data_IF_680505470024
#
_entry.id   IF_680505470024
#
_cell.length_a   1.000
_cell.length_b   1.000
_cell.length_c   1.000
_cell.angle_alpha   90.00
_cell.angle_beta   90.00
_cell.angle_gamma   90.00
#
_symmetry.space_group_name_H-M   'P 1'
#
loop_
_entity.id
_entity.type
_entity.pdbx_description
1 polymer ?
#
# COMPACT_ATOMS: atom_id res chain seq x y z
N UNK A 1 -25.53 -30.77 32.06
CA UNK A 1 -25.83 -29.41 32.07
C UNK A 1 -24.89 -28.33 32.41
N UNK A 2 -23.85 -28.69 33.27
CA UNK A 2 -22.29 -27.44 33.83
C UNK A 2 -21.43 -27.62 31.94
N UNK A 3 -21.38 -28.95 32.15
CA UNK A 3 -20.16 -29.27 30.52
C UNK A 3 -20.75 -28.18 29.43
N UNK A 4 -22.27 -28.47 29.05
CA UNK A 4 -22.78 -27.13 27.81
C UNK A 4 -22.98 -26.19 28.16
N UNK A 5 -23.25 -25.68 29.53
CA UNK A 5 -22.64 -24.13 29.76
C UNK A 5 -21.24 -24.22 29.66
N UNK A 6 -20.81 -24.39 30.10
CA UNK A 6 -19.14 -24.30 29.54
C UNK A 6 -18.80 -24.30 28.19
N UNK A 7 -19.26 -25.36 27.10
CA UNK A 7 -18.96 -25.11 25.91
C UNK A 7 -19.63 -23.78 24.95
N UNK A 8 -20.79 -23.43 25.22
CA UNK A 8 -21.65 -22.23 25.10
C UNK A 8 -20.80 -21.14 25.42
N UNK A 9 -20.83 -20.67 26.56
CA UNK A 9 -19.85 -20.04 26.96
C UNK A 9 -18.14 -19.84 26.23
N UNK A 10 -17.70 -20.76 26.28
CA UNK A 10 -16.35 -21.02 24.85
C UNK A 10 -16.80 -20.83 23.47
N UNK A 11 -17.98 -20.94 22.92
CA UNK A 11 -18.01 -20.67 21.75
C UNK A 11 -18.73 -19.08 21.42
N UNK A 12 -19.75 -18.36 22.74
CA UNK A 12 -19.86 -17.14 23.06
C UNK A 12 -18.67 -16.39 22.88
N UNK A 13 -17.10 -16.47 23.25
CA UNK A 13 -15.94 -16.04 23.60
C UNK A 13 -15.52 -15.70 22.55
N UNK A 14 -15.64 -16.93 21.34
CA UNK A 14 -14.39 -16.89 20.66
C UNK A 14 -15.27 -16.42 19.46
N UNK A 15 -16.81 -16.81 19.12
CA UNK A 15 -17.51 -15.61 18.47
C UNK A 15 -17.32 -14.30 18.82
N UNK A 16 -16.63 -14.21 19.96
CA UNK A 16 -16.63 -12.72 20.20
C UNK A 16 -15.54 -11.78 19.65
N UNK A 17 -14.34 -12.75 20.13
CA UNK A 17 -13.19 -12.67 19.64
C UNK A 17 -12.81 -12.24 18.17
N UNK A 18 -13.77 -13.08 17.17
CA UNK A 18 -13.86 -13.43 15.79
C UNK A 18 -13.81 -11.99 15.64
N UNK A 19 -15.44 -11.75 16.13
CA UNK A 19 -16.18 -10.28 15.47
C UNK A 19 -15.14 -9.02 15.89
N UNK A 20 -14.37 -9.37 17.05
CA UNK A 20 -13.91 -8.01 17.25
C UNK A 20 -12.71 -7.73 16.67
N UNK A 21 -11.86 -9.13 16.03
CA UNK A 21 -10.80 -8.81 15.06
C UNK A 21 -11.43 -8.71 13.48
N UNK A 22 -12.11 -8.23 13.57
CA UNK A 22 -12.93 -8.46 11.94
C UNK A 22 -12.52 -7.28 11.10
N UNK A 23 -11.74 -6.66 10.76
CA UNK A 23 -11.52 -5.04 10.31
C UNK A 23 -12.24 -5.43 8.89
N UNK A 24 -13.30 -4.07 9.13
CA UNK A 24 -13.87 -4.34 7.53
C UNK A 24 -13.29 -3.19 6.79
N UNK A 25 -13.18 -3.20 5.45
CA UNK A 25 -13.11 -2.24 4.14
C UNK A 25 -13.21 -0.82 4.42
N UNK A 26 -12.38 0.04 4.84
CA UNK A 26 -12.69 1.80 5.15
C UNK A 26 -14.29 2.07 4.40
N UNK A 27 -15.20 2.36 5.19
CA UNK A 27 -16.25 2.73 4.00
C UNK A 27 -15.91 3.92 3.41
N UNK A 28 -16.36 3.77 2.12
CA UNK A 28 -16.64 4.79 1.24
C UNK A 28 -17.24 6.29 2.09
N UNK A 29 -17.09 7.52 2.57
CA UNK A 29 -17.55 8.17 2.99
C UNK A 29 -17.58 9.26 1.77
N UNK A 30 -18.94 9.43 1.58
CA UNK A 30 -19.09 10.43 0.22
C UNK A 30 -19.38 11.84 0.68
N UNK A 31 -19.14 12.32 1.47
CA UNK A 31 -19.40 13.94 2.63
C UNK A 31 -17.82 13.87 3.33
N UNK A 32 -17.07 13.53 2.88
CA UNK A 32 -14.92 13.97 3.21
C UNK A 32 -15.17 15.64 2.88
N UNK A 33 -14.84 16.03 3.98
CA UNK A 33 -14.79 17.48 3.49
C UNK A 33 -13.04 17.43 2.89
N UNK A 34 -13.60 17.66 1.71
CA UNK A 34 -11.82 17.78 0.92
C UNK A 34 -10.75 19.19 1.03
N UNK A 35 -9.78 19.20 1.35
CA UNK A 35 -8.96 20.58 1.45
C UNK A 35 -8.75 20.66 -0.18
N UNK A 36 -8.95 21.86 -1.15
CA UNK A 36 -8.63 22.09 -2.17
C UNK A 36 -7.03 22.71 -1.71
N UNK A 37 -6.20 21.57 -2.25
CA UNK A 37 -4.43 22.14 -2.14
C UNK A 37 -4.22 20.75 -3.14
N UNK A 38 -4.83 20.62 -4.41
CA UNK A 38 -4.43 19.48 -4.86
C UNK A 38 -3.09 20.26 -6.10
N UNK A 39 -3.64 21.31 -6.42
CA UNK A 39 -2.38 22.09 -7.25
C UNK A 39 -1.40 21.93 -6.70
N UNK A 40 -1.46 22.64 -5.09
CA UNK A 40 -0.27 23.13 -4.45
C UNK A 40 0.78 21.55 -4.24
N UNK A 41 0.23 20.74 -3.70
CA UNK A 41 0.44 19.49 -3.79
C UNK A 41 1.46 19.08 -5.32
N UNK A 42 0.12 19.18 -6.43
CA UNK A 42 1.05 18.89 -7.71
C UNK A 42 2.42 19.70 -7.74
N UNK A 43 2.59 20.72 -7.80
CA UNK A 43 3.70 21.63 -7.83
C UNK A 43 5.13 20.92 -7.01
N UNK A 44 4.47 20.82 -5.74
CA UNK A 44 5.53 20.04 -4.38
C UNK A 44 6.62 18.98 -5.05
N UNK A 45 5.73 18.24 -5.81
CA UNK A 45 6.42 16.93 -6.88
C UNK A 45 6.73 17.20 -7.97
N UNK A 46 6.26 18.17 -8.94
CA UNK A 46 7.14 18.64 -10.05
C UNK A 46 7.94 19.40 -9.69
N UNK A 47 8.35 20.12 -8.58
CA UNK A 47 9.36 21.09 -8.38
C UNK A 47 10.24 20.79 -7.33
N UNK A 48 10.33 18.84 -6.87
CA UNK A 48 10.77 18.56 -6.38
C UNK A 48 12.29 18.52 -6.65
N UNK A 49 13.76 18.62 -5.67
CA UNK A 49 14.75 19.01 -6.05
C UNK A 49 15.10 17.47 -5.08
N UNK A 50 16.51 17.02 -5.41
CA UNK A 50 17.55 16.17 -4.84
C UNK A 50 17.57 16.43 -3.56
N UNK A 51 17.53 15.50 -2.65
CA UNK A 51 17.97 15.95 -0.78
C UNK A 51 16.92 16.84 -0.22
N UNK A 52 16.00 16.92 -0.59
CA UNK A 52 14.74 17.71 0.05
C UNK A 52 13.41 16.62 0.47
N UNK A 53 12.33 16.95 1.51
CA UNK A 53 11.63 16.73 1.44
C UNK A 53 10.57 17.33 1.24
N UNK A 54 9.23 16.46 0.56
CA UNK A 54 7.64 17.14 0.31
C UNK A 54 7.13 16.91 1.61
N UNK A 55 6.82 18.26 2.61
CA UNK A 55 6.02 17.63 3.76
C UNK A 55 4.18 17.77 3.29
N UNK A 56 3.93 16.43 3.56
CA UNK A 56 2.57 17.11 3.25
C UNK A 56 1.67 17.40 4.70
N UNK A 57 0.13 18.34 4.35
CA UNK A 57 -0.40 18.52 4.95
C UNK A 57 -0.98 17.64 6.16
N UNK A 58 -1.87 17.84 7.72
CA UNK A 58 -2.76 17.32 7.50
C UNK A 58 -4.26 17.47 6.98
N UNK A 59 -4.87 16.68 6.52
CA UNK A 59 -6.35 16.54 5.70
C UNK A 59 -6.39 15.62 4.85
N UNK A 60 -7.84 15.70 3.93
CA UNK A 60 -8.10 14.73 2.87
C UNK A 60 -7.91 16.01 1.93
N UNK A 61 -7.00 15.57 0.83
CA UNK A 61 -6.90 15.85 -0.11
C UNK A 61 -7.40 14.92 -1.57
N UNK A 62 -8.28 15.50 -2.39
CA UNK A 62 -8.71 15.11 -3.63
C UNK A 62 -7.84 15.08 -5.16
N UNK A 63 -7.55 14.14 -5.88
CA UNK A 63 -6.85 14.16 -6.97
C UNK A 63 -7.14 13.86 -8.31
N UNK A 64 -7.53 14.57 -8.84
CA UNK A 64 -7.90 14.53 -10.46
C UNK A 64 -6.72 13.78 -11.51
N UNK A 65 -5.24 13.76 -11.17
CA UNK A 65 -4.54 13.61 -11.60
C UNK A 65 -3.27 12.60 -10.88
N UNK A 66 -2.73 11.72 -11.62
CA UNK A 66 -1.09 11.19 -11.03
C UNK A 66 -0.24 11.75 -10.26
N UNK A 67 0.23 11.88 -8.64
CA UNK A 67 1.57 12.30 -8.38
C UNK A 67 2.67 11.54 -9.03
N UNK A 68 3.85 12.61 -9.70
CA UNK A 68 4.86 11.42 -9.99
C UNK A 68 5.80 12.28 -9.99
N UNK A 69 6.84 10.93 -9.40
CA UNK A 69 8.50 11.56 -9.79
C UNK A 69 9.07 10.37 -10.56
N UNK A 70 10.28 11.26 -11.47
CA UNK A 70 10.96 10.85 -12.10
C UNK A 70 12.37 11.39 -11.76
N UNK A 71 13.47 9.96 -12.12
CA UNK A 71 15.03 10.94 -11.39
C UNK A 71 15.10 11.28 -10.50
N UNK A 72 14.75 11.14 -9.08
CA UNK A 72 15.28 11.74 -8.03
C UNK A 72 16.17 11.13 -6.83
N UNK A 73 16.85 11.59 -6.11
CA UNK A 73 17.83 11.37 -5.33
C UNK A 73 17.42 11.67 -3.86
N UNK A 74 17.77 11.16 -2.83
CA UNK A 74 17.47 11.42 -1.75
C UNK A 74 16.19 12.18 -1.34
N UNK A 75 15.33 11.77 -1.70
CA UNK A 75 13.96 12.71 -1.48
C UNK A 75 13.24 11.58 -0.27
N UNK A 76 12.46 12.77 0.26
CA UNK A 76 11.44 12.19 1.71
C UNK A 76 10.36 12.43 0.91
N UNK A 77 9.05 12.11 1.68
CA UNK A 77 7.79 12.37 1.16
C UNK A 77 6.90 12.00 2.44
N UNK A 78 6.57 13.00 3.56
CA UNK A 78 6.22 12.82 4.56
C UNK A 78 4.92 13.21 4.81
N UNK A 79 3.66 12.18 5.68
CA UNK A 79 2.30 12.80 6.02
C UNK A 79 3.21 13.34 7.53
N UNK A 80 1.48 13.31 8.20
CA UNK A 80 1.34 13.73 9.73
C UNK A 80 0.85 12.43 10.05
N UNK A 81 0.80 11.27 9.34
CA UNK A 81 0.29 10.26 9.99
C UNK A 81 -0.89 9.36 8.89
N UNK A 82 -1.06 8.03 8.91
CA UNK A 82 -2.15 7.10 8.12
C UNK A 82 -3.21 7.96 8.15
N UNK A 83 -3.98 7.95 9.35
CA UNK A 83 -5.26 8.63 9.28
C UNK A 83 -5.29 10.29 9.78
N UNK A 84 -4.54 11.16 9.37
CA UNK A 84 -4.09 12.34 9.28
C UNK A 84 -3.93 12.90 7.90
N UNK A 85 -3.18 12.40 6.96
CA UNK A 85 -2.60 12.67 5.92
C UNK A 85 -3.35 11.40 4.76
N UNK A 86 -3.97 11.88 4.18
CA UNK A 86 -5.30 11.07 2.96
C UNK A 86 -5.22 11.72 1.56
N UNK A 87 -4.25 11.20 1.17
CA UNK A 87 -4.38 11.36 -0.99
C UNK A 87 -5.70 10.28 -1.34
N UNK A 88 -6.64 11.14 -2.06
CA UNK A 88 -7.37 10.18 -2.24
C UNK A 88 -7.44 10.74 -4.16
N UNK A 89 -7.44 9.56 -4.51
CA UNK A 89 -7.83 9.48 -6.41
C UNK A 89 -8.68 9.38 -7.13
N UNK A 90 -10.36 9.23 -5.72
CA UNK A 90 -11.59 8.74 -5.84
C UNK A 90 -11.63 9.91 -7.21
N UNK A 91 -12.25 9.24 -8.29
CA UNK A 91 -12.84 10.29 -9.44
C UNK A 91 -11.50 10.70 -10.68
N UNK A 92 -10.01 9.51 -10.37
CA UNK A 92 -8.84 10.37 -11.18
C UNK A 92 -8.97 10.59 -12.62
N UNK A 93 -9.08 11.19 -13.24
CA UNK A 93 -9.35 11.33 -14.64
C UNK A 93 -7.62 11.09 -15.59
N UNK A 94 -6.87 11.35 -14.90
CA UNK A 94 -5.38 11.80 -15.64
C UNK A 94 -4.38 10.37 -15.13
N UNK A 95 -3.72 9.71 -15.81
CA UNK A 95 -2.53 8.81 -15.16
C UNK A 95 -3.86 7.67 -14.92
N UNK A 96 -2.95 6.34 -13.92
CA UNK A 96 -3.55 5.33 -13.60
C UNK A 96 -3.36 5.22 -12.10
N UNK A 97 -2.01 5.68 -11.47
CA UNK A 97 -1.44 5.00 -10.46
C UNK A 97 -2.04 6.29 -9.71
N UNK A 98 -2.13 6.19 -8.26
CA UNK A 98 -1.91 7.57 -7.23
C UNK A 98 -0.65 8.21 -7.04
N UNK A 99 0.33 7.66 -6.29
CA UNK A 99 2.05 8.13 -6.50
C UNK A 99 2.64 7.07 -7.38
N UNK A 100 3.20 7.55 -8.17
CA UNK A 100 4.39 6.94 -9.05
C UNK A 100 5.73 7.51 -8.78
N UNK A 101 6.69 6.53 -9.03
CA UNK A 101 8.31 7.23 -8.51
C UNK A 101 9.15 6.03 -9.49
N UNK A 102 9.95 6.68 -10.11
CA UNK A 102 10.87 6.34 -11.28
C UNK A 102 12.02 6.41 -11.55
N UNK A 103 12.96 5.40 -11.84
CA UNK A 103 14.19 5.77 -12.11
C UNK A 103 14.80 6.18 -10.93
N UNK A 104 14.79 6.05 -9.47
CA UNK A 104 15.22 7.35 -8.56
C UNK A 104 16.22 6.55 -7.93
N UNK A 105 16.70 7.17 -6.66
CA UNK A 105 17.15 6.35 -5.34
C UNK A 105 17.13 7.50 -4.15
N UNK A 106 16.98 6.61 -3.18
CA UNK A 106 17.23 7.13 -1.97
C UNK A 106 15.96 7.72 -1.60
N UNK A 107 14.46 7.08 -1.65
CA UNK A 107 13.25 7.35 -1.63
C UNK A 107 12.49 6.94 -0.29
N UNK A 108 12.61 7.99 0.37
CA UNK A 108 11.21 7.35 1.65
C UNK A 108 10.14 8.21 1.80
N UNK A 109 9.04 6.89 2.03
CA UNK A 109 7.53 7.80 2.04
C UNK A 109 7.23 7.18 3.60
N UNK A 110 6.90 8.08 4.18
CA UNK A 110 6.32 7.85 5.68
C UNK A 110 5.12 8.86 6.03
N UNK A 111 4.24 7.81 6.73
CA UNK A 111 3.87 8.94 7.25
C UNK A 111 2.30 9.21 6.51
N UNK A 112 1.28 8.58 5.60
CA UNK A 112 0.13 8.85 5.01
C UNK A 112 -0.62 7.67 4.34
N UNK A 113 -1.82 8.26 3.94
CA UNK A 113 -2.52 7.13 2.99
C UNK A 113 -2.62 7.99 1.56
N UNK A 114 -2.88 6.93 0.97
CA UNK A 114 -3.03 6.78 -0.36
C UNK A 114 -4.00 6.12 -0.85
N UNK A 115 -5.30 6.43 -1.55
CA UNK A 115 -6.40 5.82 -1.71
C UNK A 115 -7.28 5.73 -3.51
N UNK A 116 -8.11 4.98 -3.63
CA UNK A 116 -9.05 5.25 -4.45
C UNK A 116 -8.00 5.29 -5.74
N UNK A 117 -6.85 4.83 -6.13
CA UNK A 117 -6.74 5.08 -7.16
C UNK A 117 -7.28 4.27 -8.46
N UNK A 118 -7.31 4.68 -9.94
CA UNK A 118 -7.53 3.97 -10.78
C UNK A 118 -7.12 3.01 -11.53
N UNK A 119 -6.07 2.96 -10.98
CA UNK A 119 -5.08 1.22 -11.30
C UNK A 119 -4.32 1.10 -9.67
N UNK A 120 -3.12 1.48 -9.97
CA UNK A 120 -2.17 1.16 -8.48
C UNK A 120 -1.93 2.13 -7.92
N UNK A 121 -2.25 1.92 -6.20
CA UNK A 121 -2.05 3.15 -5.56
C UNK A 121 -0.66 3.49 -5.69
N UNK A 122 -0.06 2.96 -5.25
CA UNK A 122 1.64 3.39 -4.99
C UNK A 122 2.57 2.36 -5.96
N UNK A 123 2.52 2.91 -7.26
CA UNK A 123 4.07 2.02 -8.16
C UNK A 123 5.47 3.26 -7.76
N UNK A 124 6.19 1.86 -7.71
CA UNK A 124 7.95 2.52 -7.43
C UNK A 124 8.47 1.33 -8.26
N UNK A 125 9.00 2.04 -9.27
CA UNK A 125 9.81 1.34 -10.74
C UNK A 125 11.20 1.85 -10.69
N UNK A 126 12.14 0.43 -10.84
CA UNK A 126 13.58 1.25 -12.04
C UNK A 126 14.52 2.08 -10.46
N UNK A 127 14.53 1.76 -9.31
CA UNK A 127 14.69 2.97 -8.15
C UNK A 127 15.74 1.86 -7.13
N UNK A 128 16.52 2.23 -6.71
CA UNK A 128 17.66 1.88 -6.06
C UNK A 128 17.28 2.33 -4.10
N UNK A 129 17.20 1.82 -3.28
CA UNK A 129 17.27 1.95 -1.87
C UNK A 129 15.81 2.94 -1.87
N UNK A 130 14.31 2.17 -1.55
CA UNK A 130 13.03 2.46 -0.84
C UNK A 130 12.92 1.81 0.24
N UNK A 131 12.48 2.77 1.45
CA UNK A 131 11.60 3.04 2.59
C UNK A 131 10.35 3.24 2.51
N UNK A 132 9.29 2.50 2.97
CA UNK A 132 8.25 2.53 2.68
C UNK A 132 7.68 2.43 4.56
N UNK A 133 7.42 3.39 5.09
CA UNK A 133 7.12 3.18 6.57
C UNK A 133 5.57 3.77 7.01
N UNK A 134 4.78 3.11 7.61
CA UNK A 134 3.28 3.39 7.97
C UNK A 134 2.85 4.49 6.89
N UNK A 135 2.79 3.64 5.72
CA UNK A 135 1.89 3.68 4.49
C UNK A 135 0.96 3.20 4.56
N UNK A 136 -0.20 3.89 4.29
CA UNK A 136 -1.79 3.24 3.89
C UNK A 136 -2.40 3.17 2.71
N UNK A 137 -2.40 1.89 2.14
CA UNK A 137 -2.87 2.02 0.77
C UNK A 137 -4.33 1.36 0.90
N UNK A 138 -5.80 2.28 0.15
CA UNK A 138 -6.67 1.12 0.07
C UNK A 138 -7.28 1.78 -1.23
N UNK A 139 -8.62 1.10 -1.31
CA UNK A 139 -9.35 1.40 -2.09
C UNK A 139 -11.11 1.20 -0.88
N UNK A 140 -11.63 2.41 -1.06
CA UNK A 140 -12.41 2.85 0.27
C UNK A 140 -13.85 1.99 -0.16
N UNK A 141 -14.61 1.31 0.76
CA UNK A 141 -15.67 1.07 -0.26
C UNK A 141 -15.88 -0.36 0.44
N UNK A 142 -17.07 -1.08 -0.85
CA UNK A 142 -17.05 -2.35 -1.12
C UNK A 142 -16.02 -2.94 -1.59
N UNK A 143 -15.22 -4.27 -1.41
CA UNK A 143 -14.44 -5.33 -1.71
C UNK A 143 -15.04 -5.34 -3.51
N UNK A 144 -13.96 -5.04 -4.54
CA UNK A 144 -14.32 -4.95 -5.73
C UNK A 144 -13.22 -5.68 -6.73
N UNK A 145 -13.90 -6.80 -7.71
CA UNK A 145 -12.48 -6.71 -8.56
C UNK A 145 -12.47 -5.55 -9.67
N UNK A 146 -13.23 -4.54 -9.35
CA UNK A 146 -12.82 -3.45 -10.64
C UNK A 146 -11.60 -1.87 -9.74
N UNK A 147 -11.76 -2.44 -8.88
CA UNK A 147 -10.26 -1.90 -7.92
C UNK A 147 -8.98 -1.62 -8.77
N UNK A 148 -8.47 -1.04 -8.35
CA UNK A 148 -6.99 -0.85 -9.10
C UNK A 148 -5.77 -2.34 -8.61
N UNK A 149 -5.25 -3.24 -9.43
CA UNK A 149 -4.18 -4.42 -8.83
C UNK A 149 -3.75 -4.37 -7.86
N UNK A 150 -2.59 -3.47 -7.60
CA UNK A 150 -1.91 -3.29 -6.22
C UNK A 150 -2.16 -1.98 -5.40
N UNK A 151 -2.06 -2.56 -3.98
CA UNK A 151 -1.95 -1.52 -3.36
C UNK A 151 -0.39 -1.28 -3.28
N UNK A 152 1.01 -1.41 -2.44
CA UNK A 152 2.06 -1.37 -2.28
C UNK A 152 2.94 -1.97 -3.93
N UNK A 153 2.98 -1.36 -4.78
CA UNK A 153 4.26 -2.11 -5.93
C UNK A 153 5.33 -1.51 -6.30
N UNK A 154 6.77 -2.12 -5.35
CA UNK A 154 7.89 -1.88 -6.18
C UNK A 154 8.29 -3.11 -7.24
N UNK A 155 8.78 -2.33 -8.29
CA UNK A 155 9.17 -3.19 -9.83
C UNK A 155 10.47 -3.06 -9.73
N UNK A 156 11.37 -4.17 -10.42
CA UNK A 156 12.58 -4.03 -11.06
C UNK A 156 13.29 -2.98 -10.57
N UNK A 157 13.52 -3.08 -8.60
CA UNK A 157 13.98 -2.42 -8.10
C UNK A 157 14.85 -2.88 -6.83
N UNK A 158 15.55 -2.11 -5.95
CA UNK A 158 16.58 -3.30 -4.83
C UNK A 158 16.48 -2.15 -3.61
N UNK A 159 17.25 -2.87 -2.56
CA UNK A 159 17.26 -2.30 -1.55
C UNK A 159 16.12 -1.48 -1.08
N UNK A 160 14.97 -2.82 -0.22
CA UNK A 160 13.25 -2.30 -0.06
C UNK A 160 13.11 -2.61 1.15
N UNK A 161 12.53 -1.57 1.73
CA UNK A 161 11.91 -2.07 2.80
C UNK A 161 11.05 -1.44 2.83
N UNK A 162 10.11 -2.80 3.36
CA UNK A 162 8.46 -2.19 3.30
C UNK A 162 8.21 -2.56 5.04
N UNK A 163 7.53 -1.01 6.11
CA UNK A 163 6.91 -2.11 7.10
C UNK A 163 6.20 -0.95 8.17
N UNK A 164 5.22 -1.55 8.71
CA UNK A 164 4.50 -0.58 9.52
C UNK A 164 3.11 -0.20 8.53
N UNK A 165 3.32 -1.10 7.20
CA UNK A 165 2.34 -0.55 5.94
C UNK A 165 0.71 -1.20 6.22
N UNK A 166 -0.13 -0.88 5.74
CA UNK A 166 -1.75 -1.26 5.82
C UNK A 166 -1.77 -1.38 4.17
N UNK A 167 -1.98 -2.29 3.81
CA UNK A 167 -2.68 -2.72 2.23
C UNK A 167 -4.40 -3.31 2.07
N UNK A 168 -4.89 -2.54 1.53
CA UNK A 168 -6.46 -2.65 1.60
C UNK A 168 -7.05 -2.62 -0.08
N UNK A 169 -8.31 -4.03 0.32
CA UNK A 169 -8.61 -3.89 -0.54
C UNK A 169 -8.37 -4.01 -2.22
N UNK A 170 -7.16 -4.16 -2.84
CA UNK A 170 -6.58 -4.33 -3.80
C UNK A 170 -7.25 -5.71 -4.96
N UNK A 171 -7.73 -5.24 -5.86
CA UNK A 171 -8.17 -6.43 -7.09
C UNK A 171 -6.81 -7.59 -7.24
N UNK A 172 -6.08 -7.71 -6.78
CA UNK A 172 -4.93 -8.36 -6.85
C UNK A 172 -4.32 -8.86 -5.34
N UNK A 173 -2.86 -7.91 -5.56
CA UNK A 173 -2.36 -8.04 -4.28
C UNK A 173 -2.24 -6.84 -3.73
N UNK A 174 -1.91 -6.40 -2.11
CA UNK A 174 -1.97 -5.64 -1.55
C UNK A 174 -0.71 -5.04 -1.58
N UNK A 175 0.05 -5.47 -1.20
CA UNK A 175 1.56 -5.60 -1.46
C UNK A 175 2.31 -6.68 -2.28
N UNK A 176 2.95 -6.17 -3.23
CA UNK A 176 3.37 -7.04 -4.63
C UNK A 176 4.76 -6.42 -4.89
N UNK A 177 5.89 -7.12 -4.57
CA UNK A 177 7.42 -6.84 -5.26
C UNK A 177 7.12 -7.90 -5.82
N UNK A 178 7.71 -7.13 -7.07
CA UNK A 178 8.38 -7.84 -8.50
C UNK A 178 9.35 -7.49 -9.15
N UNK A 179 10.29 -8.43 -9.56
CA UNK A 179 11.21 -8.61 -10.31
C UNK A 179 12.34 -7.56 -9.39
N UNK A 180 12.86 -7.66 -8.60
CA UNK A 180 13.15 -6.59 -7.27
C UNK A 180 14.29 -8.14 -6.35
N UNK A 181 15.30 -7.34 -5.80
CA UNK A 181 16.44 -7.61 -5.17
C UNK A 181 16.76 -7.17 -3.93
N UNK A 182 17.17 -7.63 -2.66
CA UNK A 182 17.19 -7.31 -1.53
C UNK A 182 16.11 -6.80 -0.90
N UNK A 183 15.05 -7.25 -0.41
CA UNK A 183 13.71 -6.95 -0.10
C UNK A 183 13.68 -7.52 1.76
N UNK A 184 12.97 -6.71 2.31
CA UNK A 184 12.60 -6.65 3.27
C UNK A 184 11.22 -6.56 3.92
N UNK A 185 9.99 -6.92 3.90
CA UNK A 185 9.17 -7.11 4.55
C UNK A 185 8.58 -7.83 5.41
N UNK A 186 8.07 -6.35 6.72
CA UNK A 186 7.99 -7.17 8.13
C UNK A 186 6.83 -5.85 8.54
N UNK A 187 6.13 -6.80 10.08
CA UNK A 187 5.41 -5.79 10.56
C UNK A 187 3.96 -5.16 9.66
N UNK A 188 3.46 -5.30 8.43
CA UNK A 188 2.68 -4.97 8.08
C UNK A 188 1.58 -5.55 7.93
N UNK A 189 0.07 -4.72 7.66
CA UNK A 189 -0.98 -5.46 7.57
C UNK A 189 -1.59 -5.56 6.06
N UNK A 190 -1.97 -6.84 5.26
CA UNK A 190 -2.81 -6.53 4.47
C UNK A 190 -4.21 -7.51 4.38
N UNK A 191 -4.98 -6.85 3.93
CA UNK A 191 -6.66 -7.64 4.29
C UNK A 191 -7.44 -6.81 2.84
N UNK A 192 -8.51 -7.53 2.76
CA UNK A 192 -9.35 -7.94 1.74
C UNK A 192 -8.74 -7.64 0.55
N UNK A 193 -7.67 -8.19 0.05
CA UNK A 193 -6.96 -8.57 -1.46
C UNK A 193 -7.38 -9.66 -1.93
N UNK A 194 -6.92 -10.31 -3.08
CA UNK A 194 -7.07 -11.46 -3.92
C UNK A 194 -5.70 -12.11 -3.19
N UNK A 195 -3.96 -11.48 -2.59
CA UNK A 195 -3.10 -11.88 -2.31
C UNK A 195 -2.98 -10.81 -1.33
N UNK A 196 -2.38 -11.10 -0.18
CA UNK A 196 -2.30 -10.52 1.54
C UNK A 196 -0.68 -9.86 0.71
N UNK A 197 0.12 -10.40 0.69
CA UNK A 197 1.69 -10.62 0.02
C UNK A 197 2.05 -11.14 -0.95
N UNK A 198 2.89 -10.31 -1.84
CA UNK A 198 2.90 -10.87 -3.09
C UNK A 198 4.64 -11.18 -3.81
N UNK A 199 5.47 -12.12 -3.54
CA UNK A 199 6.31 -12.25 -4.13
C UNK A 199 6.93 -12.59 -5.47
N UNK A 200 6.87 -11.92 -6.56
CA UNK A 200 7.50 -12.64 -7.64
C UNK A 200 8.46 -11.91 -8.47
N UNK A 201 9.64 -13.32 -9.00
CA UNK A 201 10.80 -13.16 -9.98
C UNK A 201 11.79 -12.07 -8.95
N UNK A 202 11.80 -12.38 -7.48
CA UNK A 202 12.59 -11.19 -6.48
C UNK A 202 13.35 -12.40 -6.14
N UNK A 203 14.72 -11.49 -5.58
CA UNK A 203 16.07 -12.55 -5.00
C UNK A 203 16.29 -11.93 -3.45
N UNK A 204 16.71 -12.50 -2.64
CA UNK A 204 17.03 -12.18 -1.00
C UNK A 204 15.86 -11.67 -0.48
N UNK A 205 14.71 -12.05 -0.80
CA UNK A 205 13.24 -11.56 0.07
C UNK A 205 13.21 -11.98 1.60
N UNK A 206 12.78 -10.88 2.17
CA UNK A 206 12.22 -11.20 3.80
C UNK A 206 11.17 -11.01 3.94
N UNK A 207 10.11 -11.93 4.66
CA UNK A 207 8.80 -11.26 4.67
C UNK A 207 8.57 -12.11 6.41
N UNK A 208 8.56 -11.35 7.14
CA UNK A 208 8.23 -11.71 8.31
C UNK A 208 7.64 -10.88 9.16
N UNK A 209 6.63 -11.34 10.64
CA UNK A 209 6.11 -10.76 11.26
C UNK A 209 4.92 -9.73 10.71
N UNK A 210 4.43 -10.05 9.22
CA UNK A 210 3.62 -9.94 8.74
C UNK A 210 2.01 -10.26 8.95
N UNK A 211 0.97 -9.70 9.07
CA UNK A 211 -0.45 -10.14 9.21
C UNK A 211 -1.13 -10.06 7.92
N UNK A 212 -1.51 -11.10 7.33
CA UNK A 212 -2.51 -11.17 6.14
C UNK A 212 -3.63 -11.87 6.37
N UNK A 213 -4.94 -11.25 6.59
CA UNK A 213 -5.81 -12.08 6.66
C UNK A 213 -7.43 -11.38 5.88
N UNK A 214 -8.30 -12.44 5.70
CA UNK A 214 -9.39 -11.70 4.96
C UNK A 214 -9.19 -11.94 3.45
N UNK A 215 -8.30 -12.49 3.00
CA UNK A 215 -7.63 -12.47 2.00
C UNK A 215 -8.35 -13.59 1.01
N UNK A 216 -8.04 -13.89 -0.45
CA UNK A 216 -8.14 -15.59 -0.83
C UNK A 216 -6.88 -15.92 -0.90
N UNK A 217 -5.71 -15.73 -1.04
CA UNK A 217 -4.53 -16.14 -0.37
C UNK A 217 -3.57 -14.87 0.56
N UNK A 218 -3.04 -15.91 1.87
CA UNK A 218 -1.91 -14.70 2.49
C UNK A 218 -0.94 -14.60 1.96
N UNK A 219 0.10 -15.33 1.64
CA UNK A 219 1.45 -15.03 1.12
C UNK A 219 1.26 -15.79 -0.26
N UNK A 220 1.94 -15.48 -1.46
CA UNK A 220 2.72 -15.90 -2.84
C UNK A 220 4.22 -15.76 -2.75
N UNK A 221 4.80 -16.46 -3.55
CA UNK A 221 5.94 -16.56 -3.88
C UNK A 221 6.08 -17.71 -4.74
N UNK A 222 6.58 -16.96 -6.23
CA UNK A 222 6.50 -17.81 -6.95
C UNK A 222 7.38 -17.04 -8.22
N UNK A 223 8.13 -17.43 -9.31
CA UNK A 223 8.68 -17.61 -10.25
C UNK A 223 7.95 -17.68 -12.01
N UNK A 224 8.12 -16.62 -12.75
CA UNK A 224 7.20 -16.88 -14.21
C UNK A 224 8.30 -17.03 -15.00
N UNK A 225 8.21 -18.15 -15.75
CA UNK A 225 8.88 -17.76 -16.83
C UNK A 225 8.96 -16.90 -17.82
N UNK A 226 9.49 -16.44 -18.12
CA UNK A 226 9.52 -15.29 -19.37
C UNK A 226 9.71 -13.76 -19.01
N UNK A 227 9.96 -13.50 -17.78
CA UNK A 227 10.18 -12.42 -16.76
C UNK A 227 11.32 -11.36 -17.31
N UNK A 228 11.67 -10.88 -17.18
CA UNK A 228 13.11 -10.07 -17.90
C UNK A 228 14.21 -10.18 -16.24
N UNK A 229 13.77 -10.68 -15.37
CA UNK A 229 14.39 -11.02 -14.04
C UNK A 229 13.85 -12.46 -13.67
N UNK A 230 15.17 -13.22 -13.53
CA UNK A 230 14.84 -14.36 -12.75
C UNK A 230 15.20 -14.27 -11.30
N UNK A 231 13.68 -14.94 -10.51
CA UNK A 231 13.90 -14.76 -9.75
C UNK A 231 14.53 -15.60 -8.66
N UNK A 232 15.46 -15.71 -7.74
CA UNK A 232 16.21 -16.56 -7.05
C UNK A 232 15.47 -17.10 -5.22
N UNK A 233 14.15 -17.00 -5.65
CA UNK A 233 13.49 -17.95 -4.59
C UNK A 233 13.79 -19.08 -4.30
#
# INVERSE_FOLDING_TARGET
MKKIIYALLLIAIITTIIVMNYKTVPEYIPDRDYIDLENEILEAFILAKDNSTIQLPEGHFLFSQSLSLDDKKHLTIKGKGMDKTVLSFKGQQQGAEGIKITNSQNIILEDFSIEDAAGDNLKISDTDTIILRRIRTAWTGEVSTKNGAYGIYPVLSTNILIEECEAIGASDAGIYVGQSQNVIVRNNKAFFNVAGIESENSSQVEIYNNEAFNNTSGLLIFNLPGLTVYGGN
#
